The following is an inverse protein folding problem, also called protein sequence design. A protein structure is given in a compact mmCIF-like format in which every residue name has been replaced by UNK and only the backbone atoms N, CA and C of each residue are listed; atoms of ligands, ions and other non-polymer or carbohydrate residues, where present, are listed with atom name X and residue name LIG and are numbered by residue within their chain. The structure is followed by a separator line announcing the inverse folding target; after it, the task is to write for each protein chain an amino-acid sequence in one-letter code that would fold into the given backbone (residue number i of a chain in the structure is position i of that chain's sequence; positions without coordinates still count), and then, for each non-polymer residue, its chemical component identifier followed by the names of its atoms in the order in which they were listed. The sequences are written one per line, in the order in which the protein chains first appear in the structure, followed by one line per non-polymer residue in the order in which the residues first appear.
data_IF_240334777437
#
_entry.id   IF_240334777437
#
_cell.length_a   1.000
_cell.length_b   1.000
_cell.length_c   1.000
_cell.angle_alpha   90.00
_cell.angle_beta   90.00
_cell.angle_gamma   90.00
#
_symmetry.space_group_name_H-M   'P 1'
#
loop_
_entity.id
_entity.type
_entity.pdbx_description
1 polymer ?
#
# COMPACT_ATOMS: atom_id res chain seq x y z
N UNK A 1 -3.34 25.17 18.33
CA UNK A 1 -2.27 24.21 18.87
C UNK A 1 -3.27 23.19 19.22
N UNK A 2 -2.93 22.16 18.65
CA UNK A 2 -3.72 20.53 18.72
C UNK A 2 -3.08 20.25 18.54
N UNK A 3 -2.21 19.19 19.89
CA UNK A 3 -1.70 18.32 20.51
C UNK A 3 -2.11 16.93 19.66
N UNK A 4 -1.52 16.37 18.37
CA UNK A 4 -1.93 15.08 17.98
C UNK A 4 -1.94 14.26 19.12
N UNK A 5 -2.61 13.17 19.23
CA UNK A 5 -2.95 12.24 20.50
C UNK A 5 -1.42 10.85 20.81
N UNK A 6 -0.81 10.71 21.52
CA UNK A 6 0.33 10.16 21.41
C UNK A 6 -0.25 8.49 21.07
N UNK A 7 0.35 8.07 19.81
CA UNK A 7 0.69 7.30 18.90
C UNK A 7 1.60 5.60 19.23
N UNK A 8 2.26 6.08 20.43
CA UNK A 8 3.59 5.78 20.58
C UNK A 8 3.03 4.38 21.94
N UNK A 9 2.92 3.41 22.02
CA UNK A 9 3.21 2.37 22.84
C UNK A 9 4.41 1.47 22.84
N UNK A 10 5.40 2.42 23.50
CA UNK A 10 6.50 1.54 23.23
C UNK A 10 6.51 0.35 23.89
N UNK A 11 7.62 -0.46 22.95
CA UNK A 11 7.55 -2.03 23.68
C UNK A 11 9.52 -1.65 22.95
N UNK A 12 10.25 -1.63 23.60
CA UNK A 12 11.46 -2.13 23.01
C UNK A 12 11.71 -3.69 23.07
N UNK A 13 11.55 -3.96 22.06
CA UNK A 13 12.54 -5.29 21.38
C UNK A 13 13.14 -5.37 20.18
N UNK A 14 14.55 -5.98 20.42
CA UNK A 14 15.31 -6.39 19.15
C UNK A 14 14.96 -7.09 18.28
N UNK A 15 14.42 -7.39 17.02
CA UNK A 15 14.77 -8.10 15.64
C UNK A 15 14.43 -7.12 15.10
N UNK A 16 15.23 -6.73 14.07
CA UNK A 16 15.38 -5.96 12.89
C UNK A 16 15.33 -6.57 11.67
N UNK A 17 14.17 -7.10 11.54
CA UNK A 17 13.93 -7.16 9.77
C UNK A 17 13.42 -6.10 9.21
N UNK A 18 14.37 -5.69 8.25
CA UNK A 18 14.23 -4.17 7.58
C UNK A 18 13.05 -4.61 6.75
N UNK A 19 12.38 -3.76 6.18
CA UNK A 19 11.78 -3.61 4.96
C UNK A 19 12.21 -4.34 3.97
N UNK A 20 11.08 -4.91 2.78
CA UNK A 20 11.95 -5.67 1.39
C UNK A 20 12.50 -4.20 1.12
N UNK A 21 12.00 -2.81 0.82
CA UNK A 21 12.90 -1.53 0.42
C UNK A 21 13.53 -1.16 1.15
N UNK A 22 13.78 -1.27 2.23
CA UNK A 22 15.27 -0.86 3.22
C UNK A 22 16.05 -1.68 3.08
N UNK A 23 15.78 -3.16 2.93
CA UNK A 23 16.90 -4.20 2.73
C UNK A 23 17.11 -3.88 1.14
N UNK A 24 16.69 -3.15 0.33
CA UNK A 24 17.48 -3.35 -1.06
C UNK A 24 18.18 -2.08 -0.95
N UNK A 25 18.14 -0.89 -0.16
CA UNK A 25 19.35 -0.18 -0.12
C UNK A 25 20.98 -0.76 0.01
N UNK A 26 21.88 0.36 -0.22
CA UNK A 26 23.63 -0.46 0.15
C UNK A 26 23.46 0.29 1.34
N UNK A 27 24.52 -0.76 1.78
CA UNK A 27 24.81 -0.70 3.43
C UNK A 27 25.08 0.63 3.77
N UNK A 28 25.53 1.63 3.46
CA UNK A 28 26.39 2.66 3.67
C UNK A 28 24.89 3.61 3.69
N UNK A 29 24.27 3.56 2.73
CA UNK A 29 22.71 4.46 2.65
C UNK A 29 22.32 3.65 3.42
N UNK A 30 22.03 2.41 4.03
CA UNK A 30 20.69 1.87 5.52
C UNK A 30 21.47 2.51 6.64
N UNK A 31 22.89 2.39 6.87
CA UNK A 31 23.26 3.26 8.48
C UNK A 31 23.23 4.46 8.57
N UNK A 32 23.09 5.21 6.83
CA UNK A 32 22.93 6.45 7.15
C UNK A 32 21.38 6.94 7.37
N UNK A 33 20.23 6.19 6.79
CA UNK A 33 18.86 6.58 6.95
C UNK A 33 18.82 6.02 8.53
N UNK A 34 19.42 4.79 9.12
CA UNK A 34 18.93 3.78 10.72
C UNK A 34 19.67 4.43 11.53
N UNK A 35 20.64 6.22 11.65
CA UNK A 35 20.61 6.71 12.44
C UNK A 35 18.90 7.28 13.76
N UNK A 36 18.78 8.09 12.26
CA UNK A 36 16.68 8.57 12.73
C UNK A 36 16.15 7.65 12.43
N UNK A 37 15.97 6.38 12.18
CA UNK A 37 14.72 5.45 12.06
C UNK A 37 14.14 5.00 13.67
N UNK A 38 12.60 5.55 13.41
CA UNK A 38 12.37 4.59 14.82
C UNK A 38 11.32 3.37 14.12
N UNK A 39 11.46 2.60 14.96
CA UNK A 39 10.21 1.23 15.03
C UNK A 39 9.52 1.53 15.98
N UNK A 40 7.88 1.20 15.60
CA UNK A 40 7.17 0.73 16.42
C UNK A 40 5.53 0.13 15.69
N UNK A 41 5.16 -0.67 16.61
CA UNK A 41 3.92 -1.33 16.34
C UNK A 41 2.51 -0.66 16.33
N UNK A 42 1.91 -0.62 14.96
CA UNK A 42 1.12 0.20 14.58
C UNK A 42 -0.30 -0.89 14.51
N UNK A 43 -1.17 -0.83 15.33
CA UNK A 43 -3.03 -1.49 14.67
C UNK A 43 -3.74 -1.12 13.74
N UNK A 44 -4.25 -1.83 13.30
CA UNK A 44 -5.26 -2.08 12.53
C UNK A 44 -6.24 -1.06 12.37
N UNK A 45 -6.27 0.11 11.49
CA UNK A 45 -7.69 1.23 11.86
C UNK A 45 -7.05 2.51 12.08
N UNK A 46 -5.68 2.37 12.55
CA UNK A 46 -4.97 3.88 12.83
C UNK A 46 -4.52 4.61 11.94
N UNK A 47 -5.08 5.82 11.80
CA UNK A 47 -4.79 7.23 10.88
C UNK A 47 -3.48 6.93 11.11
N UNK A 48 -2.77 6.73 10.06
CA UNK A 48 -1.58 7.73 9.68
C UNK A 48 -1.65 9.06 9.56
N UNK A 49 -2.09 9.69 8.81
CA UNK A 49 -2.23 11.19 8.28
C UNK A 49 -3.90 10.78 8.33
N UNK A 50 -4.52 12.45 8.49
CA UNK A 50 -5.25 13.02 7.78
C UNK A 50 -5.52 14.11 6.33
N UNK A 51 -6.28 13.61 5.28
CA UNK A 51 -6.43 14.75 4.16
C UNK A 51 -6.40 16.26 5.02
N UNK A 52 -5.93 16.95 4.47
CA UNK A 52 -5.32 18.31 4.92
C UNK A 52 -4.53 18.57 6.22
N UNK A 53 -3.71 17.32 6.24
CA UNK A 53 -2.75 17.19 6.94
C UNK A 53 -1.51 17.36 7.12
N UNK A 54 -0.52 18.36 7.29
CA UNK A 54 0.65 17.91 7.41
C UNK A 54 1.14 16.19 7.59
N UNK A 55 1.70 15.57 6.15
CA UNK A 55 2.55 14.30 6.81
C UNK A 55 4.13 14.64 7.29
N UNK A 56 4.08 15.21 8.36
CA UNK A 56 5.74 15.05 8.69
C UNK A 56 6.74 13.76 8.76
N UNK A 57 5.69 12.41 8.61
CA UNK A 57 6.64 11.47 8.69
C UNK A 57 6.58 10.83 7.32
N UNK A 58 7.42 9.58 7.11
CA UNK A 58 7.79 8.78 6.03
C UNK A 58 7.41 7.84 6.80
N UNK A 59 6.77 6.23 6.64
CA UNK A 59 6.24 5.26 6.84
C UNK A 59 7.21 4.21 6.38
N UNK A 60 7.56 3.07 6.03
CA UNK A 60 8.29 1.77 5.93
C UNK A 60 7.26 0.42 6.61
N UNK A 61 6.53 0.13 5.65
CA UNK A 61 6.08 -1.12 6.57
C UNK A 61 7.23 -2.30 6.87
N UNK A 62 7.61 -2.84 7.89
CA UNK A 62 8.12 -4.04 8.23
C UNK A 62 7.53 -5.25 7.40
N UNK A 63 6.29 -5.03 8.39
CA UNK A 63 5.14 -6.02 8.28
C UNK A 63 4.00 -5.14 8.14
N UNK A 64 2.55 -5.79 7.70
CA UNK A 64 1.07 -5.23 7.64
C UNK A 64 1.71 -4.31 6.34
N UNK A 65 0.10 -3.40 6.56
CA UNK A 65 0.08 -2.50 4.89
C UNK A 65 -0.50 -1.29 5.65
N UNK A 66 -0.38 0.26 4.84
CA UNK A 66 -1.41 1.45 4.72
C UNK A 66 -1.74 1.68 3.44
N UNK A 67 -3.46 1.98 3.74
CA UNK A 67 -4.14 2.27 2.79
C UNK A 67 -4.22 3.28 2.55
N UNK A 68 -3.91 3.74 1.55
CA UNK A 68 -4.06 5.81 0.95
C UNK A 68 -5.39 5.80 0.49
N UNK A 69 -6.00 6.33 0.69
CA UNK A 69 -7.50 6.77 0.20
C UNK A 69 -7.55 8.24 0.30
N UNK A 70 -8.89 8.34 -0.52
CA UNK A 70 -9.01 10.02 -1.04
C UNK A 70 -10.36 9.85 -0.57
N UNK A 71 -10.64 10.88 0.35
CA UNK A 71 -11.75 10.39 1.22
C UNK A 71 -12.68 12.03 0.56
N UNK A 72 -14.12 11.72 0.42
CA UNK A 72 -14.99 12.41 -0.05
C UNK A 72 -15.57 13.49 1.33
N UNK A 73 -16.49 14.39 0.76
CA UNK A 73 -16.72 15.53 1.78
C UNK A 73 -17.67 14.95 2.73
N UNK A 74 -18.33 13.65 2.76
CA UNK A 74 -18.97 12.65 3.17
C UNK A 74 -18.57 11.53 3.95
N UNK A 75 -17.24 11.72 4.35
CA UNK A 75 -16.46 10.88 5.09
C UNK A 75 -16.22 9.33 4.51
N UNK A 76 -16.48 9.32 3.59
CA UNK A 76 -16.29 7.89 2.84
C UNK A 76 -15.12 8.14 1.81
N UNK A 77 -13.96 7.16 2.07
CA UNK A 77 -12.64 7.19 0.55
C UNK A 77 -12.64 5.79 -0.08
N UNK A 78 -11.89 6.23 -1.10
CA UNK A 78 -11.67 5.21 -2.49
C UNK A 78 -10.29 5.07 -1.68
N UNK A 79 -9.57 3.62 -1.82
CA UNK A 79 -8.72 3.24 -1.43
C UNK A 79 -7.71 3.16 -3.23
N UNK A 80 -6.94 4.12 -3.25
CA UNK A 80 -6.37 4.39 -4.47
C UNK A 80 -4.35 3.80 -4.39
N UNK A 81 -4.34 3.39 -3.71
CA UNK A 81 -2.83 2.36 -3.18
C UNK A 81 -2.89 1.72 -1.67
N UNK A 82 -2.32 0.49 -2.06
CA UNK A 82 -1.94 -0.31 -0.80
C UNK A 82 -0.52 -0.67 -1.18
N UNK A 83 0.54 0.05 0.42
CA UNK A 83 1.82 0.53 0.80
C UNK A 83 2.10 -0.55 1.65
N UNK A 84 2.74 -1.72 1.24
CA UNK A 84 3.43 -3.40 2.22
C UNK A 84 4.47 -2.85 2.16
N UNK A 85 5.67 -3.91 2.77
CA UNK A 85 7.07 -3.97 2.55
C UNK A 85 7.44 -3.84 1.31
N UNK A 86 7.31 -3.94 0.56
CA UNK A 86 7.47 -3.39 -0.86
C UNK A 86 7.95 -1.96 -1.22
N UNK A 87 7.13 -1.26 -0.20
CA UNK A 87 7.21 0.55 -0.63
C UNK A 87 6.88 1.37 0.68
N UNK A 88 7.34 2.37 0.90
CA UNK A 88 7.05 3.66 1.83
C UNK A 88 6.07 4.60 1.64
N UNK A 89 5.21 5.12 2.71
CA UNK A 89 4.01 5.93 2.30
C UNK A 89 4.67 7.28 2.88
N UNK A 90 4.28 8.59 2.90
CA UNK A 90 4.95 10.02 3.08
C UNK A 90 5.18 10.92 2.70
N UNK A 91 5.89 10.54 1.13
CA UNK A 91 6.89 11.19 0.43
C UNK A 91 5.75 12.54 -0.66
N UNK A 92 5.60 13.35 0.27
CA UNK A 92 5.26 14.23 -0.18
C UNK A 92 6.42 15.53 -0.13
N UNK A 93 6.26 16.64 -0.63
CA UNK A 93 7.10 17.45 -1.60
C UNK A 93 8.29 18.43 -0.25
N UNK A 94 7.89 17.97 0.94
CA UNK A 94 8.58 18.48 2.06
C UNK A 94 8.42 20.35 2.24
N UNK A 95 7.78 20.78 1.24
CA UNK A 95 7.56 22.22 1.12
C UNK A 95 6.52 23.01 2.28
N UNK A 96 5.80 22.07 2.67
CA UNK A 96 4.49 22.52 3.57
C UNK A 96 3.67 23.27 2.30
N UNK A 97 3.94 23.07 1.06
CA UNK A 97 3.59 24.28 0.25
C UNK A 97 1.87 23.79 -0.43
N UNK A 98 1.88 22.16 -0.56
CA UNK A 98 0.87 21.54 -0.83
C UNK A 98 0.26 20.61 -0.02
N UNK A 99 -1.23 20.95 0.46
CA UNK A 99 -1.62 20.42 1.39
C UNK A 99 -1.63 18.31 1.18
N UNK A 100 -1.77 17.84 2.17
CA UNK A 100 -2.17 16.24 1.54
C UNK A 100 -3.44 16.35 1.27
N UNK A 101 -3.82 15.79 0.03
CA UNK A 101 -5.71 15.35 0.07
C UNK A 101 -5.54 14.14 0.26
N UNK A 102 -4.79 13.22 0.84
CA UNK A 102 -5.41 11.82 0.98
C UNK A 102 -5.40 11.82 2.02
N UNK A 103 -5.62 10.46 2.81
CA UNK A 103 -5.48 10.05 4.31
C UNK A 103 -4.97 9.22 3.74
N UNK A 104 -4.03 8.31 4.80
CA UNK A 104 -3.70 7.10 4.85
C UNK A 104 -4.10 6.28 6.64
N UNK A 105 -4.45 5.03 6.35
CA UNK A 105 -4.66 4.27 7.30
C UNK A 105 -4.39 3.05 7.48
N UNK A 106 -3.38 2.33 8.45
CA UNK A 106 -3.64 0.72 8.64
C UNK A 106 -4.48 0.18 8.26
N UNK A 107 -3.94 -0.97 7.32
CA UNK A 107 -5.07 -1.77 6.91
C UNK A 107 -5.33 -2.44 7.00
N UNK A 108 -3.66 -3.20 7.52
CA UNK A 108 -2.86 -3.72 8.46
C UNK A 108 -2.14 -4.04 9.25
N UNK A 109 -2.69 -4.28 10.80
CA UNK A 109 -1.49 -3.98 12.16
C UNK A 109 -0.33 -4.65 11.74
N UNK A 110 0.53 -3.99 12.36
CA UNK A 110 2.18 -4.96 11.97
C UNK A 110 3.09 -3.85 12.42
N UNK A 111 4.00 -3.77 11.97
CA UNK A 111 5.97 -3.26 12.44
C UNK A 111 5.67 -2.47 11.75
N UNK A 112 6.47 -1.00 12.02
CA UNK A 112 6.64 -0.31 10.79
C UNK A 112 8.06 0.85 11.21
N UNK A 113 8.84 0.96 10.37
CA UNK A 113 10.26 1.72 10.69
C UNK A 113 9.52 3.25 10.37
N UNK A 114 10.17 4.24 10.94
CA UNK A 114 9.65 5.77 10.64
C UNK A 114 10.39 7.00 10.92
N UNK A 115 10.68 7.63 9.78
CA UNK A 115 11.16 8.74 9.74
C UNK A 115 10.72 10.37 9.76
N UNK A 116 11.30 10.94 10.23
CA UNK A 116 10.78 12.72 10.31
C UNK A 116 11.33 12.97 8.65
N UNK A 117 9.84 13.44 8.38
CA UNK A 117 10.33 13.61 6.43
C UNK A 117 11.19 14.69 6.10
N UNK A 118 11.72 15.87 7.15
CA UNK A 118 12.89 17.07 7.06
C UNK A 118 14.05 15.75 7.53
N UNK A 119 13.88 15.03 8.28
CA UNK A 119 15.70 14.18 8.70
C UNK A 119 15.57 13.17 7.17
N UNK A 120 14.67 12.60 6.61
CA UNK A 120 14.88 12.16 5.72
C UNK A 120 15.00 13.13 4.09
N UNK A 121 14.58 13.94 3.87
CA UNK A 121 14.86 15.12 2.97
C UNK A 121 16.86 15.48 3.19
N UNK A 122 16.60 15.54 4.17
CA UNK A 122 18.08 16.36 4.71
C UNK A 122 19.39 15.37 4.28
N UNK A 123 18.89 13.74 4.22
CA UNK A 123 19.80 12.55 3.76
C UNK A 123 19.86 12.57 2.50
N UNK A 124 18.63 12.87 1.67
CA UNK A 124 18.30 12.71 0.53
C UNK A 124 19.24 13.93 -0.26
N UNK A 125 18.97 14.95 -0.24
CA UNK A 125 20.28 16.03 -0.39
C UNK A 125 21.33 15.44 -0.85
N UNK A 126 22.29 14.98 0.30
CA UNK A 126 23.06 14.71 0.04
C UNK A 126 23.63 12.82 -0.64
N UNK A 127 23.15 12.03 -0.33
CA UNK A 127 22.65 10.73 -1.17
C UNK A 127 21.90 10.61 -1.98
N UNK A 128 22.66 10.35 -3.39
CA UNK A 128 21.51 10.15 -4.74
C UNK A 128 20.48 8.57 -4.24
N UNK A 129 21.05 8.04 -3.46
CA UNK A 129 19.91 6.40 -3.45
C UNK A 129 18.62 6.71 -2.95
N UNK A 130 19.28 7.33 -1.73
CA UNK A 130 17.53 8.01 -0.81
C UNK A 130 16.81 9.24 -1.53
N UNK A 131 17.40 9.58 -2.81
CA UNK A 131 16.69 10.44 -3.51
C UNK A 131 15.86 9.37 -4.99
N UNK A 132 16.59 8.37 -5.57
CA UNK A 132 15.52 7.48 -6.07
C UNK A 132 14.69 6.91 -5.34
N UNK A 133 15.07 6.26 -4.63
CA UNK A 133 14.20 5.59 -3.53
C UNK A 133 12.54 6.41 -3.26
N UNK A 134 12.91 7.60 -2.86
CA UNK A 134 12.30 8.76 -2.92
C UNK A 134 11.18 8.73 -4.57
N UNK A 135 11.88 8.53 -5.78
CA UNK A 135 11.00 8.42 -6.99
C UNK A 135 10.55 7.80 -6.82
N UNK A 136 11.05 6.52 -6.80
CA UNK A 136 10.34 5.05 -7.63
C UNK A 136 9.00 4.95 -6.71
N UNK A 137 9.33 5.03 -4.89
CA UNK A 137 8.06 5.55 -4.23
C UNK A 137 6.88 6.68 -4.45
N UNK A 138 6.95 6.86 -5.45
CA UNK A 138 6.33 8.36 -5.76
C UNK A 138 5.74 8.14 -6.88
N UNK A 139 6.41 7.42 -7.84
CA UNK A 139 6.16 6.75 -9.14
C UNK A 139 4.92 5.33 -9.04
N UNK A 140 5.43 4.54 -7.94
CA UNK A 140 4.90 3.23 -7.47
C UNK A 140 2.86 4.07 -6.73
N UNK A 141 3.49 4.57 -6.18
CA UNK A 141 2.04 5.39 -5.77
C UNK A 141 1.00 6.02 -7.13
N UNK A 142 1.51 6.59 -7.21
CA UNK A 142 1.18 6.98 -8.81
C UNK A 142 0.36 6.26 -9.89
N UNK A 143 1.63 4.96 -10.44
CA UNK A 143 1.32 3.74 -10.70
C UNK A 143 -0.27 3.39 -10.68
N UNK A 144 -0.06 2.83 -9.17
CA UNK A 144 -1.46 2.18 -8.46
C UNK A 144 -2.45 2.87 -8.45
N UNK A 145 -2.30 4.47 -8.16
CA UNK A 145 -4.21 5.08 -8.49
C UNK A 145 -4.50 5.32 -9.91
N UNK A 146 -3.18 5.47 -10.80
CA UNK A 146 -3.80 5.51 -12.30
C UNK A 146 -4.33 4.19 -12.50
N UNK A 147 -4.13 2.66 -12.23
CA UNK A 147 -4.67 1.63 -12.25
C UNK A 147 -5.66 1.54 -11.28
N UNK A 148 -5.87 2.24 -10.68
CA UNK A 148 -7.04 2.21 -10.05
C UNK A 148 -8.22 2.65 -10.40
N UNK A 149 -7.93 4.01 -11.03
CA UNK A 149 -8.76 4.53 -11.88
C UNK A 149 -9.07 3.90 -13.13
N UNK A 150 -8.64 3.44 -14.05
CA UNK A 150 -9.16 2.72 -15.18
C UNK A 150 -9.93 1.50 -14.42
N UNK A 151 -9.10 0.61 -13.25
CA UNK A 151 -9.59 -0.27 -12.74
C UNK A 151 -11.59 -0.12 -12.36
N UNK A 152 -11.87 1.01 -11.63
CA UNK A 152 -12.81 1.41 -11.02
C UNK A 152 -14.06 1.94 -12.57
N UNK A 153 -13.46 2.29 -13.64
CA UNK A 153 -14.07 2.42 -14.82
C UNK A 153 -14.82 1.41 -15.79
N UNK A 154 -13.68 0.77 -15.62
CA UNK A 154 -13.68 -0.60 -17.30
C UNK A 154 -13.93 -2.08 -16.53
N UNK A 155 -13.69 -2.00 -15.04
CA UNK A 155 -14.06 -3.41 -14.21
C UNK A 155 -15.13 -3.81 -13.57
N UNK A 156 -15.81 -4.84 -13.78
CA UNK A 156 -16.49 -5.31 -12.95
C UNK A 156 -16.55 -5.14 -10.89
N UNK A 157 -17.43 -5.37 -10.19
CA UNK A 157 -17.20 -5.18 -9.55
C UNK A 157 -16.43 -6.38 -8.69
N UNK A 158 -16.84 -7.79 -9.29
CA UNK A 158 -16.45 -8.66 -8.66
C UNK A 158 -14.57 -9.05 -9.15
N UNK A 159 -14.22 -8.62 -10.41
CA UNK A 159 -13.18 -8.41 -10.76
C UNK A 159 -12.06 -7.82 -9.97
N UNK A 160 -12.74 -6.54 -9.19
CA UNK A 160 -12.27 -5.58 -8.48
C UNK A 160 -12.08 -5.94 -6.82
N UNK A 161 -13.15 -6.65 -6.69
CA UNK A 161 -13.04 -7.42 -5.19
C UNK A 161 -11.70 -8.32 -4.94
N UNK A 162 -11.63 -9.61 -6.29
CA UNK A 162 -10.72 -10.16 -6.61
C UNK A 162 -9.33 -9.83 -6.27
N UNK A 163 -8.92 -8.42 -6.87
CA UNK A 163 -8.08 -7.99 -7.19
C UNK A 163 -6.98 -7.33 -6.12
N UNK A 164 -8.28 -6.89 -5.06
CA UNK A 164 -7.95 -6.02 -4.23
C UNK A 164 -7.65 -6.97 -2.90
N UNK A 165 -8.34 -8.20 -2.44
CA UNK A 165 -7.90 -9.40 -1.78
C UNK A 165 -6.67 -9.96 -2.09
N UNK A 166 -6.17 -10.15 -3.53
CA UNK A 166 -4.86 -10.47 -4.10
C UNK A 166 -4.04 -9.52 -3.39
N UNK A 167 -4.04 -8.09 -3.20
CA UNK A 167 -3.06 -7.19 -3.06
C UNK A 167 -2.98 -7.14 -2.20
N UNK A 168 -3.68 -7.13 -1.36
CA UNK A 168 -3.81 -7.16 0.11
C UNK A 168 -3.16 -8.13 0.81
N UNK A 169 -3.29 -9.31 0.39
CA UNK A 169 -2.62 -10.85 0.49
C UNK A 169 -1.20 -10.49 0.31
N UNK A 170 -1.16 -10.10 -0.99
CA UNK A 170 0.43 -10.10 -1.09
C UNK A 170 1.18 -9.17 -0.20
N UNK A 171 0.44 -7.66 0.11
CA UNK A 171 1.44 -7.00 0.74
C UNK A 171 1.54 -6.86 2.69
N UNK A 172 0.43 -8.23 2.80
CA UNK A 172 0.49 -8.92 4.36
C UNK A 172 1.78 -10.27 4.04
N UNK A 173 1.92 -10.88 2.43
CA UNK A 173 2.71 -12.07 2.71
C UNK A 173 1.76 -13.01 3.67
N UNK A 174 0.45 -13.21 3.56
CA UNK A 174 -0.48 -14.33 4.22
C UNK A 174 -1.54 -14.51 3.37
N UNK A 175 -2.29 -15.56 3.18
CA UNK A 175 -3.54 -15.94 2.81
C UNK A 175 -4.44 -15.36 3.71
N UNK A 176 -4.40 -15.27 4.82
CA UNK A 176 -5.55 -14.94 5.89
C UNK A 176 -5.45 -13.33 5.76
N UNK A 177 -6.64 -12.38 4.84
CA UNK A 177 -6.66 -11.02 5.56
C UNK A 177 -7.97 -10.43 6.66
N UNK A 178 -7.09 -9.71 7.46
CA UNK A 178 -8.19 -9.54 8.34
C UNK A 178 -8.85 -8.03 7.80
N UNK A 179 -10.24 -8.03 7.64
CA UNK A 179 -11.03 -7.07 7.22
C UNK A 179 -12.43 -7.96 7.54
N UNK A 180 -13.42 -6.53 7.47
CA UNK A 180 -14.42 -6.21 7.01
C UNK A 180 -15.13 -6.10 6.10
N UNK A 181 -16.64 -6.91 5.53
CA UNK A 181 -17.23 -6.88 4.35
C UNK A 181 -17.28 -4.75 4.23
N UNK A 182 -17.46 -4.55 5.10
CA UNK A 182 -17.76 -2.82 4.79
C UNK A 182 -16.74 -2.34 4.93
N UNK A 183 -15.51 -2.60 5.43
CA UNK A 183 -13.90 -1.79 4.85
C UNK A 183 -13.95 -1.89 3.35
N UNK A 184 -14.04 -3.51 3.25
CA UNK A 184 -13.83 -3.81 1.35
C UNK A 184 -14.65 -2.67 0.49
N UNK A 185 -15.75 -2.53 1.07
CA UNK A 185 -17.09 -2.05 -0.10
C UNK A 185 -16.98 -0.63 0.24
N UNK A 186 -15.92 -0.01 0.92
CA UNK A 186 -15.33 0.91 1.39
C UNK A 186 -14.17 2.04 0.39
N UNK A 187 -13.50 0.94 0.26
CA UNK A 187 -12.15 0.57 0.10
C UNK A 187 -12.51 0.63 -1.65
N UNK A 188 -13.32 -0.42 -2.68
CA UNK A 188 -13.66 -0.59 -3.61
C UNK A 188 -14.75 0.80 -4.47
N UNK A 189 -14.79 1.39 -3.09
CA UNK A 189 -16.84 2.44 -3.66
C UNK A 189 -17.66 1.67 -4.29
N UNK A 190 -17.95 0.68 -3.44
CA UNK A 190 -18.72 -0.54 -3.99
C UNK A 190 -20.05 -0.30 -2.50
N UNK A 191 -21.62 -0.34 -2.83
CA UNK A 191 -22.24 -0.35 -1.74
C UNK A 191 -21.86 -2.22 -0.95
N UNK A 192 -21.85 -1.91 0.55
CA UNK A 192 -21.95 -3.50 1.46
C UNK A 192 -22.60 -4.24 1.09
N UNK A 193 -23.60 -4.48 0.54
CA UNK A 193 -24.67 -5.44 -0.01
C UNK A 193 -24.18 -5.95 -1.49
N UNK A 194 -23.51 -5.35 -2.09
CA UNK A 194 -22.77 -5.91 -3.21
C UNK A 194 -21.36 -6.88 -3.09
N UNK A 195 -21.01 -5.77 -2.15
CA UNK A 195 -19.43 -6.72 -1.45
C UNK A 195 -19.71 -8.10 -0.55
N UNK A 196 -20.76 -8.60 -0.21
CA UNK A 196 -21.43 -9.38 0.63
C UNK A 196 -21.97 -10.38 -0.49
N UNK A 197 -22.47 -10.49 -1.61
CA UNK A 197 -22.74 -11.10 -2.19
C UNK A 197 -21.44 -11.85 -3.19
N UNK A 198 -20.49 -10.65 -3.71
CA UNK A 198 -19.24 -11.13 -4.23
C UNK A 198 -18.71 -11.84 -3.33
N UNK A 199 -18.56 -11.91 -1.84
CA UNK A 199 -18.06 -12.55 -0.78
C UNK A 199 -18.84 -14.10 -0.91
N UNK A 200 -20.04 -14.16 -1.08
CA UNK A 200 -20.69 -15.21 -0.82
C UNK A 200 -20.82 -16.03 -2.09
N UNK A 201 -20.59 -15.62 -3.20
CA UNK A 201 -20.11 -16.07 -4.24
C UNK A 201 -19.12 -17.30 -4.47
N UNK A 202 -18.02 -16.36 -4.04
CA UNK A 202 -16.53 -17.08 -3.80
C UNK A 202 -16.48 -17.82 -2.73
N UNK A 203 -17.48 -17.93 -2.27
CA UNK A 203 -17.46 -19.02 -0.52
C UNK A 203 -17.64 -19.88 -1.03
N UNK A 204 -19.19 -19.71 -2.07
CA UNK A 204 -19.56 -21.10 -2.36
C UNK A 204 -19.02 -21.63 -3.56
N UNK A 205 -18.20 -20.63 -3.98
CA UNK A 205 -16.80 -21.78 -5.38
C UNK A 205 -16.32 -22.38 -4.37
N UNK A 206 -15.97 -22.07 -3.34
CA UNK A 206 -14.42 -22.44 -2.33
C UNK A 206 -13.36 -21.67 -2.85
N UNK A 207 -13.43 -20.48 -3.62
CA UNK A 207 -12.32 -19.25 -3.69
C UNK A 207 -11.41 -18.84 -2.28
N UNK A 208 -12.66 -18.31 -1.49
CA UNK A 208 -12.45 -17.99 -0.08
C UNK A 208 -13.20 -18.31 0.88
N UNK A 209 -12.62 -18.19 2.30
CA UNK A 209 -13.74 -18.61 3.40
C UNK A 209 -13.72 -17.35 4.10
N UNK A 210 -15.29 -17.12 4.89
CA UNK A 210 -15.26 -15.72 5.06
C UNK A 210 -15.75 -16.34 6.84
N UNK A 211 -14.99 -15.64 7.64
CA UNK A 211 -15.02 -15.47 8.76
C UNK A 211 -15.34 -14.11 10.16
N UNK A 212 -15.46 -13.65 11.07
CA UNK A 212 -15.62 -12.77 12.07
C UNK A 212 -14.56 -11.97 11.53
N UNK A 213 -14.38 -10.90 10.83
CA UNK A 213 -13.34 -9.95 10.43
C UNK A 213 -12.42 -10.29 9.68
N UNK A 214 -12.52 -11.78 9.12
CA UNK A 214 -11.44 -12.01 8.34
C UNK A 214 -11.82 -12.76 6.99
N UNK A 215 -11.03 -12.68 5.85
CA UNK A 215 -11.41 -13.64 4.70
C UNK A 215 -10.12 -14.08 4.61
N UNK A 216 -9.98 -15.93 4.59
CA UNK A 216 -9.01 -16.47 3.62
C UNK A 216 -9.16 -16.64 2.53
N UNK A 217 -7.97 -16.40 1.51
CA UNK A 217 -7.72 -17.31 0.43
C UNK A 217 -7.92 -18.66 0.73
N UNK A 218 -8.87 -19.49 -0.03
CA UNK A 218 -8.37 -21.00 -0.14
C UNK A 218 -7.99 -21.62 -1.36
N UNK A 219 -8.58 -20.78 -2.65
CA UNK A 219 -8.20 -21.20 -4.10
C UNK A 219 -7.34 -19.72 -4.71
N UNK A 220 -5.90 -19.21 -4.35
CA UNK A 220 -5.37 -18.56 -4.94
C UNK A 220 -5.20 -18.44 -6.55
N UNK A 221 -4.97 -19.50 -6.95
CA UNK A 221 -5.34 -19.36 -8.38
C UNK A 221 -6.46 -19.69 -9.28
N UNK A 222 -7.53 -19.80 -8.62
CA UNK A 222 -9.35 -19.11 -8.92
C UNK A 222 -9.42 -18.02 -8.77
N UNK A 223 -8.80 -17.52 -7.64
CA UNK A 223 -8.76 -15.94 -7.29
C UNK A 223 -8.25 -15.29 -7.96
N UNK A 224 -7.11 -15.26 -8.88
CA UNK A 224 -6.11 -14.70 -9.44
C UNK A 224 -7.12 -14.59 -11.51
N UNK A 225 -7.88 -15.80 -11.32
CA UNK A 225 -8.51 -16.34 -12.86
C UNK A 225 -9.61 -15.53 -12.63
N UNK A 226 -10.55 -15.03 -11.70
CA UNK A 226 -11.93 -13.93 -11.15
C UNK A 226 -11.30 -12.47 -10.98
N UNK A 227 -9.79 -11.98 -10.81
CA UNK A 227 -9.76 -10.78 -10.79
C UNK A 227 -9.46 -10.21 -12.35
N UNK A 228 -9.15 -8.95 -12.25
CA UNK A 228 -8.80 -8.38 -13.40
C UNK A 228 -7.91 -7.88 -13.78
N UNK A 229 -7.29 -8.00 -14.95
CA UNK A 229 -5.71 -8.04 -15.32
C UNK A 229 -4.82 -6.73 -14.72
N UNK A 230 -5.73 -6.30 -14.29
CA UNK A 230 -4.68 -5.24 -13.34
C UNK A 230 -4.15 -5.36 -12.21
N UNK A 231 -4.47 -7.13 -11.95
CA UNK A 231 -3.49 -7.47 -10.81
C UNK A 231 -2.07 -7.74 -11.29
N UNK A 232 -2.23 -8.19 -12.32
CA UNK A 232 -0.78 -9.03 -13.42
C UNK A 232 -0.29 -7.63 -13.83
N UNK A 233 -0.54 -6.44 -14.31
CA UNK A 233 0.17 -5.25 -14.84
C UNK A 233 0.93 -4.40 -13.59
N UNK A 234 0.35 -4.54 -12.49
CA UNK A 234 0.58 -4.12 -11.34
C UNK A 234 2.21 -4.88 -11.09
N UNK A 235 2.38 -5.95 -11.31
CA UNK A 235 3.49 -7.03 -11.19
C UNK A 235 3.96 -7.31 -9.90
N UNK A 236 4.86 -8.32 -9.66
CA UNK A 236 5.05 -8.62 -8.29
C UNK A 236 5.25 -7.88 -7.42
N UNK A 237 5.51 -7.72 -5.85
CA UNK A 237 5.41 -7.55 -4.66
C UNK A 237 7.08 -6.75 -4.48
N UNK A 238 7.77 -7.06 -5.26
CA UNK A 238 9.06 -6.83 -5.18
C UNK A 238 9.61 -5.23 -6.59
N UNK A 239 8.67 -4.89 -7.37
CA UNK A 239 8.87 -3.83 -8.12
C UNK A 239 9.45 -2.65 -7.45
N UNK A 240 8.93 -2.14 -6.75
CA UNK A 240 9.87 -0.57 -6.30
C UNK A 240 11.64 -1.21 -6.06
N UNK A 241 11.51 -2.48 -5.29
CA UNK A 241 12.91 -2.85 -4.86
C UNK A 241 13.88 -2.89 -5.69
N UNK A 242 13.47 -3.54 -7.86
CA UNK A 242 13.73 -4.21 -8.68
C UNK A 242 14.42 -2.90 -8.99
N UNK A 243 13.31 -1.87 -8.74
CA UNK A 243 13.60 -0.32 -9.59
C UNK A 243 14.97 0.30 -9.09
N UNK A 244 15.03 0.34 -7.44
CA UNK A 244 16.21 0.56 -7.09
C UNK A 244 17.67 -0.34 -7.27
N UNK A 245 17.54 -1.44 -7.43
CA UNK A 245 18.36 -2.05 -7.70
C UNK A 245 19.25 -1.79 -9.41
N UNK A 246 18.53 -0.86 -9.95
CA UNK A 246 19.19 -1.11 -11.49
C UNK A 246 17.98 -1.86 -12.27
N UNK A 247 17.28 -2.28 -11.76
CA UNK A 247 16.62 -2.98 -12.70
C UNK A 247 15.84 -2.78 -13.72
N UNK A 248 15.65 -2.59 -15.03
CA UNK A 248 15.70 -1.25 -16.21
C UNK A 248 13.85 -2.17 -16.14
N UNK A 249 13.24 -0.87 -15.97
CA UNK A 249 11.74 -0.50 -16.14
C UNK A 249 11.04 -1.30 -17.64
N UNK A 250 11.57 -1.39 -18.48
CA UNK A 250 11.47 -1.68 -19.79
C UNK A 250 11.40 -3.07 -20.25
N UNK A 251 12.50 -3.84 -19.50
CA UNK A 251 12.05 -5.07 -20.00
C UNK A 251 11.07 -6.00 -19.60
N UNK A 252 9.89 -5.54 -18.88
CA UNK A 252 9.13 -5.92 -18.90
C UNK A 252 7.49 -5.80 -18.91
N UNK A 253 7.52 -4.79 -19.40
CA UNK A 253 6.44 -4.01 -20.04
C UNK A 253 5.89 -4.21 -22.00
N UNK A 254 6.95 -5.08 -22.20
CA UNK A 254 7.24 -5.12 -23.71
C UNK A 254 5.66 -6.36 -23.95
N UNK A 255 5.55 -7.38 -23.08
CA UNK A 255 4.62 -8.16 -22.78
C UNK A 255 2.99 -8.30 -22.50
N UNK A 256 3.14 -6.91 -21.33
CA UNK A 256 2.04 -6.50 -20.99
C UNK A 256 1.16 -5.68 -21.67
N UNK A 257 1.87 -4.53 -22.22
CA UNK A 257 0.65 -3.23 -22.72
C UNK A 257 0.70 -3.70 -24.30
N UNK A 258 0.11 -4.72 -24.65
CA UNK A 258 -0.28 -5.08 -26.06
C UNK A 258 -1.56 -4.03 -26.27
N UNK A 259 -1.36 -2.58 -26.85
CA UNK A 259 -2.36 -1.67 -26.98
C UNK A 259 -3.25 -2.13 -28.58
N UNK A 260 -4.21 -2.56 -28.22
CA UNK A 260 -5.27 -3.27 -29.17
C UNK A 260 -5.73 -2.28 -30.27
N UNK A 261 -5.18 -2.18 -30.81
CA UNK A 261 -5.45 -0.35 -31.98
C UNK A 261 -6.93 -0.55 -32.03
N UNK A 262 -8.05 -0.88 -31.96
CA UNK A 262 -9.22 -1.24 -31.94
C UNK A 262 -10.11 -0.71 -30.46
N UNK A 263 -9.79 0.72 -30.35
CA UNK A 263 -10.73 1.53 -29.89
C UNK A 263 -11.32 2.52 -30.42
#
# INVERSE_FOLDING_TARGET
MGQSPHLFGAIATDDSTPSSLLSALSGETARLLGRDLRHGDFREGAVVWDAGSDAGQIFFPISGAISIRVPTRNGHGIEVATIGPEGAAGFHDGSGTVPVLTQAVVQAGGRFATIAAEAFHAAASECEELGRLAAVCKAWLLLQSQRTALCNTVHSADARFCRWLLRTSDALGADIVRVTQEAIAEALGIRRTTANLIAQQLQRKGTISCGRGKIAIRDRAGLQSAACDCYSVLGPRHWPCELLRGGGLFRRIDGAVSLNPRI
#
